data_IF_453540584175
#
_entry.id   IF_453540584175
#
_cell.length_a   1.000
_cell.length_b   1.000
_cell.length_c   1.000
_cell.angle_alpha   90.00
_cell.angle_beta   90.00
_cell.angle_gamma   90.00
#
_symmetry.space_group_name_H-M   'P 1'
#
loop_
_entity.id
_entity.type
_entity.pdbx_description
1 polymer ?
#
# COMPACT_ATOMS: atom_id res chain seq x y z
N UNK A 1 9.82 21.43 -13.86
CA UNK A 1 9.65 21.76 -12.41
C UNK A 1 8.38 21.16 -11.80
N UNK A 2 8.70 20.48 -10.87
CA UNK A 2 7.99 20.07 -9.75
C UNK A 2 8.05 20.65 -8.62
N UNK A 3 7.36 21.72 -8.48
CA UNK A 3 6.99 22.33 -7.12
C UNK A 3 6.33 21.49 -6.46
N UNK A 4 6.20 21.75 -5.04
CA UNK A 4 5.77 20.99 -3.68
C UNK A 4 4.03 21.85 -3.65
N UNK A 5 2.86 21.13 -3.96
CA UNK A 5 1.69 21.57 -3.63
C UNK A 5 0.84 21.53 -2.08
N UNK A 6 0.44 22.68 -1.79
CA UNK A 6 -0.18 22.41 -0.19
C UNK A 6 -1.68 23.28 -0.69
N UNK A 7 -2.15 22.04 -0.29
CA UNK A 7 -3.92 22.09 -0.84
C UNK A 7 -4.42 23.16 -0.11
N UNK A 8 -5.19 24.25 -0.52
CA UNK A 8 -5.89 25.07 0.37
C UNK A 8 -6.94 24.88 -0.21
N UNK A 9 -8.34 24.95 0.67
CA UNK A 9 -9.42 25.20 0.42
C UNK A 9 -9.88 26.44 -0.08
N UNK A 10 -10.82 26.02 -1.08
CA UNK A 10 -11.31 27.18 -2.03
C UNK A 10 -12.34 28.31 -1.29
N UNK A 11 -13.00 27.75 -0.31
CA UNK A 11 -13.76 28.63 0.68
C UNK A 11 -13.51 28.94 2.02
N UNK A 12 -11.55 28.78 2.19
CA UNK A 12 -10.84 29.04 3.42
C UNK A 12 -11.85 30.89 3.73
N UNK A 13 -11.86 31.89 2.71
CA UNK A 13 -12.08 32.99 3.37
C UNK A 13 -13.30 33.25 3.75
N UNK A 14 -14.52 32.64 3.42
CA UNK A 14 -14.90 32.34 4.14
C UNK A 14 -15.69 31.60 5.57
N UNK A 15 -14.74 30.56 5.85
CA UNK A 15 -14.57 29.82 6.82
C UNK A 15 -14.93 31.15 8.22
N UNK A 16 -15.81 30.11 9.17
CA UNK A 16 -16.32 31.30 10.50
C UNK A 16 -14.63 31.09 11.19
N UNK A 17 -13.51 30.66 11.73
CA UNK A 17 -12.67 31.03 11.96
C UNK A 17 -12.25 31.70 11.39
N UNK A 18 -11.97 31.67 9.65
CA UNK A 18 -11.10 32.93 8.94
C UNK A 18 -11.60 34.50 9.47
N UNK A 19 -12.76 34.36 9.50
CA UNK A 19 -13.82 35.27 9.83
C UNK A 19 -13.55 35.92 11.08
N UNK A 20 -13.16 34.92 12.05
CA UNK A 20 -12.84 35.40 13.29
C UNK A 20 -11.21 35.59 13.51
N UNK A 21 -10.84 34.86 13.19
CA UNK A 21 -9.16 35.89 12.81
C UNK A 21 -9.51 37.37 12.45
N UNK A 22 -9.81 37.48 11.29
CA UNK A 22 -9.84 38.59 10.49
C UNK A 22 -10.43 39.67 11.20
N UNK A 23 -11.51 39.74 11.74
CA UNK A 23 -12.07 40.91 13.30
C UNK A 23 -11.24 41.14 14.21
N UNK A 24 -10.53 39.99 14.72
CA UNK A 24 -9.44 40.01 15.63
C UNK A 24 -8.44 41.04 15.16
N UNK A 25 -7.44 40.89 14.44
CA UNK A 25 -6.21 41.06 13.36
C UNK A 25 -6.65 42.94 12.94
N UNK A 26 -8.00 43.13 12.88
CA UNK A 26 -8.42 44.21 11.71
C UNK A 26 -8.24 44.12 10.81
N UNK A 27 -8.34 43.23 9.99
CA UNK A 27 -7.81 43.05 8.33
C UNK A 27 -8.75 42.17 7.72
N UNK A 28 -8.70 42.12 6.18
CA UNK A 28 -9.46 41.77 5.61
C UNK A 28 -10.06 40.01 6.16
N UNK A 29 -10.41 39.02 5.80
CA UNK A 29 -10.69 37.48 5.39
C UNK A 29 -9.51 36.98 4.45
N UNK A 30 -9.95 37.55 3.04
CA UNK A 30 -9.00 37.13 2.03
C UNK A 30 -7.40 37.37 2.33
N UNK A 31 -7.32 38.80 3.07
CA UNK A 31 -5.51 39.12 3.27
C UNK A 31 -5.73 37.84 4.74
N UNK A 32 -6.78 37.34 5.33
CA UNK A 32 -5.65 36.54 6.22
C UNK A 32 -5.60 35.13 5.55
N UNK A 33 -6.50 34.79 4.89
CA UNK A 33 -6.29 33.43 4.08
C UNK A 33 -5.18 33.51 3.08
N UNK A 34 -4.45 34.63 2.62
CA UNK A 34 -3.15 35.00 2.18
C UNK A 34 -2.33 34.91 2.68
N UNK A 35 -2.29 34.90 3.82
CA UNK A 35 -1.20 34.80 5.33
C UNK A 35 -0.77 33.60 5.49
N UNK A 36 -2.07 33.04 5.48
CA UNK A 36 -2.25 31.47 6.22
C UNK A 36 -1.93 30.71 4.61
N UNK A 37 -1.75 30.93 3.46
CA UNK A 37 -1.27 30.35 2.55
C UNK A 37 0.37 29.96 2.49
N UNK A 38 0.56 31.12 2.90
CA UNK A 38 2.14 31.52 2.80
C UNK A 38 2.66 30.98 4.27
N UNK A 39 2.13 30.90 5.37
CA UNK A 39 2.41 29.81 6.38
C UNK A 39 2.30 28.45 6.46
N UNK A 40 1.91 27.91 5.72
CA UNK A 40 1.66 26.71 5.23
C UNK A 40 2.75 26.32 4.54
N UNK A 41 2.69 26.40 3.77
CA UNK A 41 4.06 26.68 2.60
C UNK A 41 5.20 26.82 3.46
N UNK A 42 6.05 27.54 3.85
CA UNK A 42 6.95 27.57 4.72
C UNK A 42 6.76 26.53 5.86
N UNK A 43 5.87 26.32 6.50
CA UNK A 43 5.61 25.40 8.07
C UNK A 43 5.91 23.88 7.14
N UNK A 44 5.64 23.30 5.62
CA UNK A 44 5.67 22.29 5.33
C UNK A 44 7.34 21.97 4.49
N UNK A 45 8.25 23.21 4.51
CA UNK A 45 9.47 22.59 4.11
C UNK A 45 10.37 22.82 5.19
N UNK A 46 9.58 22.97 6.53
CA UNK A 46 10.69 22.78 7.60
C UNK A 46 10.63 21.56 8.26
N UNK A 47 11.68 21.24 8.85
CA UNK A 47 11.76 19.36 9.74
C UNK A 47 10.68 19.18 10.84
N UNK A 48 9.67 18.85 10.39
CA UNK A 48 7.80 18.66 11.22
C UNK A 48 8.57 17.36 12.21
N UNK A 49 8.56 17.70 13.56
CA UNK A 49 8.74 16.24 13.85
C UNK A 49 7.32 15.94 14.52
N UNK A 50 6.55 14.87 13.95
CA UNK A 50 4.99 13.89 13.92
C UNK A 50 4.94 13.35 15.48
N UNK A 51 4.78 13.64 16.44
CA UNK A 51 4.26 13.48 17.65
C UNK A 51 3.23 12.47 18.07
N UNK A 52 2.81 11.35 18.93
CA UNK A 52 1.92 11.05 18.81
C UNK A 52 0.78 11.21 18.50
N UNK A 53 -0.26 10.63 17.80
CA UNK A 53 -2.07 10.79 17.30
C UNK A 53 -1.82 12.01 16.46
N UNK A 54 -1.12 12.08 15.41
CA UNK A 54 -1.42 12.47 14.00
C UNK A 54 -1.06 13.84 14.67
N UNK A 55 0.19 14.73 15.19
CA UNK A 55 0.33 15.95 15.38
C UNK A 55 1.77 16.53 14.76
N UNK A 56 1.99 17.84 14.53
CA UNK A 56 3.17 17.90 13.74
C UNK A 56 3.76 18.85 15.12
N UNK A 57 4.96 18.72 15.37
CA UNK A 57 5.52 19.96 15.73
C UNK A 57 7.02 20.31 15.38
N UNK A 58 6.90 21.84 15.26
CA UNK A 58 8.18 22.84 15.15
C UNK A 58 9.22 22.42 16.83
N UNK A 59 9.87 21.82 16.65
CA UNK A 59 10.82 21.58 17.89
C UNK A 59 11.69 22.90 18.25
N UNK A 60 11.73 23.60 19.24
CA UNK A 60 12.23 24.54 18.91
C UNK A 60 12.28 25.97 18.49
N UNK A 61 10.90 26.13 17.93
CA UNK A 61 10.49 26.93 17.34
C UNK A 61 8.96 27.48 18.50
N UNK A 62 9.05 28.79 18.68
CA UNK A 62 8.30 29.19 19.69
C UNK A 62 7.25 30.60 18.64
N UNK A 63 6.26 30.67 19.51
CA UNK A 63 6.11 32.61 18.68
C UNK A 63 6.88 33.32 18.32
N UNK A 64 7.47 33.69 19.34
CA UNK A 64 8.49 34.50 19.24
C UNK A 64 9.14 34.50 18.08
N UNK A 65 10.49 33.13 17.94
CA UNK A 65 10.81 33.00 16.85
C UNK A 65 10.46 32.91 15.45
N UNK A 66 9.25 32.71 15.40
CA UNK A 66 8.61 32.40 14.05
C UNK A 66 8.74 34.02 13.72
N UNK A 67 8.02 34.48 14.44
CA UNK A 67 7.80 35.76 14.28
C UNK A 67 9.37 37.26 14.25
N UNK A 68 10.33 36.71 14.65
CA UNK A 68 11.72 37.08 14.75
C UNK A 68 12.54 36.80 13.45
N UNK A 69 12.11 35.73 12.86
CA UNK A 69 12.13 35.04 11.37
C UNK A 69 11.34 35.99 10.58
N UNK A 70 10.40 36.94 10.42
CA UNK A 70 9.42 37.23 10.20
C UNK A 70 8.55 36.41 8.92
N UNK A 71 8.23 35.15 9.29
CA UNK A 71 7.64 34.17 8.65
C UNK A 71 5.90 34.52 9.38
N UNK A 72 5.58 35.18 10.09
CA UNK A 72 4.03 35.36 10.30
C UNK A 72 4.49 36.12 11.20
N UNK A 73 3.34 37.57 10.89
CA UNK A 73 3.01 38.00 12.17
C UNK A 73 2.46 37.94 13.92
N UNK A 74 2.96 38.14 14.87
CA UNK A 74 2.28 37.86 15.89
C UNK A 74 0.88 37.93 15.96
N UNK A 75 -0.31 38.62 15.54
CA UNK A 75 -1.40 38.46 15.81
C UNK A 75 -2.37 37.29 14.50
N UNK A 76 -1.33 36.86 13.89
CA UNK A 76 -1.74 35.73 12.94
C UNK A 76 -1.36 34.74 14.13
N UNK A 77 -0.59 34.54 14.32
CA UNK A 77 -0.08 33.42 15.61
C UNK A 77 -0.89 33.06 16.35
N UNK A 78 -0.95 34.55 17.36
CA UNK A 78 -2.05 34.28 18.45
C UNK A 78 -3.57 34.17 18.03
N UNK A 79 -3.74 34.63 16.61
CA UNK A 79 -5.19 34.56 16.31
C UNK A 79 -5.18 32.60 15.91
N UNK A 80 -4.19 32.07 15.28
CA UNK A 80 -4.29 30.49 14.84
C UNK A 80 -4.57 29.74 16.17
N UNK A 81 -3.80 30.64 17.71
CA UNK A 81 -3.88 29.57 18.83
C UNK A 81 -5.06 29.84 19.22
N UNK A 82 -5.69 31.07 19.16
CA UNK A 82 -6.79 30.64 19.73
C UNK A 82 -8.17 30.09 19.18
N UNK A 83 -7.53 29.89 17.52
CA UNK A 83 -8.76 29.01 17.27
C UNK A 83 -8.62 27.58 16.93
N UNK A 84 -7.56 27.32 17.80
CA UNK A 84 -6.86 26.01 17.37
C UNK A 84 -6.32 25.21 16.58
N UNK A 85 -5.86 26.08 15.56
CA UNK A 85 -5.17 25.84 14.34
C UNK A 85 -3.40 25.61 14.96
N UNK A 86 -3.15 25.95 16.08
CA UNK A 86 -1.86 25.97 16.43
C UNK A 86 -2.32 25.68 17.80
N UNK A 87 -1.15 24.87 18.83
CA UNK A 87 -1.17 24.94 20.18
C UNK A 87 0.57 24.91 20.37
N UNK A 88 0.65 25.57 21.81
CA UNK A 88 1.82 25.99 22.54
C UNK A 88 2.42 24.77 23.17
N UNK A 89 3.19 23.65 22.82
CA UNK A 89 3.58 22.57 23.98
C UNK A 89 4.53 22.79 24.03
N UNK A 90 5.51 21.81 25.26
CA UNK A 90 6.98 21.54 25.28
C UNK A 90 6.83 20.22 24.60
N UNK A 91 7.92 19.29 24.04
CA UNK A 91 8.54 18.73 23.55
C UNK A 91 9.91 18.57 24.31
N UNK A 92 10.17 17.30 24.23
CA UNK A 92 11.54 17.12 25.22
C UNK A 92 12.35 18.54 25.52
N UNK A 93 11.05 18.79 26.38
CA UNK A 93 11.79 20.47 27.32
C UNK A 93 12.31 21.41 26.31
N UNK A 94 11.79 21.22 24.97
CA UNK A 94 11.93 22.34 24.30
C UNK A 94 10.71 23.10 23.75
N UNK A 95 10.46 24.31 23.91
CA UNK A 95 9.35 24.68 23.05
C UNK A 95 8.90 24.31 21.72
N UNK A 96 7.69 24.23 21.37
CA UNK A 96 7.45 23.86 20.42
C UNK A 96 5.80 24.38 19.50
N UNK A 97 5.87 24.27 18.60
CA UNK A 97 4.45 24.89 17.85
C UNK A 97 4.26 23.90 17.42
N UNK A 98 2.86 23.12 17.33
CA UNK A 98 1.88 22.06 17.39
C UNK A 98 0.71 22.15 16.49
N UNK A 99 1.08 21.55 15.48
CA UNK A 99 -0.07 21.40 14.40
C UNK A 99 -1.29 20.27 14.78
N UNK A 100 -2.27 20.82 15.08
CA UNK A 100 -3.25 19.74 15.14
C UNK A 100 -3.75 18.83 14.10
N UNK A 101 -3.11 17.12 13.98
CA UNK A 101 -3.78 16.21 12.92
C UNK A 101 -3.32 16.80 11.47
N UNK A 102 -1.96 17.16 11.31
CA UNK A 102 -0.70 17.60 10.85
C UNK A 102 -1.08 16.07 9.86
N UNK A 103 -1.30 15.30 9.94
CA UNK A 103 -1.02 14.21 8.94
C UNK A 103 -2.68 14.49 8.16
N UNK A 104 -3.28 14.45 8.84
CA UNK A 104 -4.68 14.80 8.29
C UNK A 104 -4.92 15.99 7.31
N UNK A 105 -4.23 16.89 6.98
CA UNK A 105 -3.85 18.48 6.26
C UNK A 105 -2.29 18.08 5.46
N UNK A 106 -1.84 17.90 5.47
CA UNK A 106 0.00 17.82 5.41
C UNK A 106 0.90 17.12 5.20
N UNK A 107 0.74 15.88 5.83
CA UNK A 107 1.60 14.51 5.65
C UNK A 107 0.94 13.94 4.40
N UNK A 108 0.41 13.30 4.30
CA UNK A 108 -0.63 12.67 3.06
C UNK A 108 -0.60 13.33 1.99
N UNK A 109 0.55 13.49 1.10
CA UNK A 109 0.73 14.11 0.08
C UNK A 109 -1.08 14.42 -0.84
N UNK A 110 -0.93 15.73 -0.63
CA UNK A 110 -2.82 16.44 -1.13
C UNK A 110 -3.09 15.80 -2.51
N UNK A 111 -1.91 15.52 -3.46
CA UNK A 111 -1.80 14.55 -4.56
C UNK A 111 -2.88 13.06 -4.19
N UNK A 112 -2.44 12.37 -3.29
CA UNK A 112 -3.35 10.98 -3.05
C UNK A 112 -4.38 11.56 -2.22
N UNK A 113 -4.55 12.20 -1.57
CA UNK A 113 -6.15 12.42 -1.01
C UNK A 113 -6.91 13.14 -2.61
N UNK A 114 -6.61 14.00 -3.28
CA UNK A 114 -7.27 14.26 -4.40
C UNK A 114 -7.28 13.28 -5.16
N UNK A 115 -6.29 12.12 -5.43
CA UNK A 115 -6.73 10.85 -6.53
C UNK A 115 -7.68 10.48 -6.01
N UNK A 116 -7.33 10.16 -4.76
CA UNK A 116 -8.41 9.25 -3.88
C UNK A 116 -10.31 10.11 -4.26
N UNK A 117 -10.38 11.23 -4.07
CA UNK A 117 -11.67 12.04 -4.06
C UNK A 117 -11.60 11.74 -5.30
N UNK A 118 -10.75 11.88 -6.59
CA UNK A 118 -11.26 11.67 -7.94
C UNK A 118 -12.07 10.54 -8.22
N UNK A 119 -10.93 9.52 -7.85
CA UNK A 119 -11.71 8.19 -7.86
C UNK A 119 -13.05 7.72 -7.30
N UNK A 120 -13.27 8.61 -5.88
CA UNK A 120 -14.59 8.12 -5.32
C UNK A 120 -15.58 8.79 -6.38
N UNK A 121 -15.32 10.21 -6.67
CA UNK A 121 -16.19 10.68 -7.67
C UNK A 121 -16.64 10.07 -9.00
N UNK A 122 -15.74 9.99 -9.78
CA UNK A 122 -15.19 8.88 -11.22
C UNK A 122 -16.22 7.66 -10.65
N UNK A 123 -15.93 6.85 -9.64
CA UNK A 123 -17.01 5.45 -9.30
C UNK A 123 -18.16 5.51 -9.09
N UNK A 124 -18.74 7.19 -7.96
CA UNK A 124 -20.00 7.53 -8.04
C UNK A 124 -20.45 8.04 -9.19
N UNK A 125 -19.97 8.96 -10.57
CA UNK A 125 -20.63 9.15 -11.83
C UNK A 125 -20.84 7.64 -12.39
N UNK A 126 -20.03 6.91 -12.51
CA UNK A 126 -20.23 5.75 -13.18
C UNK A 126 -21.26 4.52 -12.69
N UNK A 127 -21.53 4.50 -11.43
CA UNK A 127 -22.39 3.31 -11.10
C UNK A 127 -24.09 3.99 -11.15
N UNK A 128 -23.88 5.83 -11.37
CA UNK A 128 -25.11 6.60 -11.53
C UNK A 128 -25.60 6.02 -12.91
N UNK A 129 -24.10 6.02 -13.93
CA UNK A 129 -24.63 5.51 -15.54
C UNK A 129 -24.89 4.05 -15.58
N UNK A 130 -24.87 3.01 -14.85
CA UNK A 130 -24.86 1.96 -15.21
C UNK A 130 -26.21 1.50 -15.46
N UNK A 131 -26.73 1.22 -17.29
CA UNK A 131 -28.05 0.87 -18.09
C UNK A 131 -28.54 -0.25 -17.71
N UNK A 132 -29.88 0.27 -16.48
CA UNK A 132 -30.84 -1.28 -16.36
C UNK A 132 -30.44 -2.60 -17.78
N UNK A 133 -29.02 -3.24 -16.96
CA UNK A 133 -29.30 -4.43 -17.84
C UNK A 133 -30.33 -5.59 -17.70
N UNK A 134 -31.38 -5.58 -18.17
CA UNK A 134 -32.36 -6.80 -18.67
C UNK A 134 -31.65 -7.87 -18.15
N UNK A 135 -32.27 -8.49 -17.30
CA UNK A 135 -31.55 -10.12 -16.23
C UNK A 135 -31.86 -10.94 -17.18
N UNK A 136 -31.42 -11.58 -17.81
CA UNK A 136 -31.87 -12.92 -18.72
C UNK A 136 -31.60 -13.97 -17.75
N UNK A 137 -32.95 -13.79 -16.98
CA UNK A 137 -32.79 -15.47 -16.28
C UNK A 137 -32.52 -16.64 -16.70
N UNK A 138 -31.36 -17.35 -16.09
CA UNK A 138 -31.25 -18.38 -16.13
C UNK A 138 -29.86 -18.93 -15.14
N UNK A 139 -29.47 -17.81 -14.12
CA UNK A 139 -28.48 -18.63 -12.84
C UNK A 139 -28.53 -18.37 -11.51
N UNK A 140 -30.14 -17.64 -11.73
CA UNK A 140 -30.79 -17.18 -9.86
C UNK A 140 -30.96 -18.59 -9.26
N UNK A 141 -31.37 -19.78 -9.88
CA UNK A 141 -32.33 -20.71 -9.17
C UNK A 141 -31.70 -21.38 -8.61
N UNK A 142 -30.27 -21.40 -8.93
CA UNK A 142 -29.23 -22.18 -7.63
C UNK A 142 -28.87 -21.98 -6.42
N UNK A 143 -28.82 -20.21 -6.01
CA UNK A 143 -29.13 -19.71 -5.02
C UNK A 143 -30.11 -19.39 -4.11
N UNK A 144 -31.37 -19.61 -4.55
CA UNK A 144 -32.43 -20.05 -4.02
C UNK A 144 -33.09 -20.51 -2.80
N UNK A 145 -32.39 -21.55 -2.75
CA UNK A 145 -32.84 -22.65 -1.79
C UNK A 145 -31.50 -22.71 -0.71
N UNK A 146 -30.34 -22.00 -0.53
CA UNK A 146 -29.42 -21.44 0.95
C UNK A 146 -30.52 -20.12 1.78
N UNK A 147 -31.35 -19.14 1.29
CA UNK A 147 -30.62 -18.15 2.28
C UNK A 147 -32.80 -17.81 2.75
N UNK A 148 -33.68 -19.27 3.02
CA UNK A 148 -34.53 -18.89 3.76
C UNK A 148 -34.82 -19.16 5.20
N UNK A 149 -34.23 -18.43 6.06
CA UNK A 149 -33.86 -18.57 7.40
C UNK A 149 -34.05 -16.75 7.74
N UNK A 150 -35.52 -16.33 8.09
CA UNK A 150 -35.85 -14.74 8.36
C UNK A 150 -34.60 -14.50 9.44
N UNK A 151 -34.17 -13.72 9.28
CA UNK A 151 -33.19 -12.33 10.25
C UNK A 151 -33.32 -10.92 9.59
N UNK A 152 -33.98 -10.22 10.47
CA UNK A 152 -34.03 -8.43 10.02
C UNK A 152 -32.74 -7.84 9.97
N UNK A 153 -32.27 -7.43 9.21
CA UNK A 153 -31.10 -6.49 8.61
C UNK A 153 -31.22 -5.21 9.45
N UNK A 154 -30.65 -4.63 11.26
CA UNK A 154 -30.48 -3.27 11.06
C UNK A 154 -28.98 -3.50 11.90
N UNK A 155 -28.09 -3.49 10.95
CA UNK A 155 -26.69 -3.46 11.76
C UNK A 155 -25.92 -2.35 10.88
N UNK A 156 -25.44 -1.58 11.76
CA UNK A 156 -24.16 -0.08 10.76
C UNK A 156 -23.26 -1.17 10.68
N UNK A 157 -22.43 -0.59 9.20
CA UNK A 157 -21.31 -0.73 8.59
C UNK A 157 -20.11 -0.03 9.09
N UNK A 158 -19.87 -0.67 10.00
CA UNK A 158 -18.93 -0.35 10.75
C UNK A 158 -17.29 0.15 10.15
N UNK A 159 -17.08 0.79 9.53
CA UNK A 159 -16.41 1.61 8.67
C UNK A 159 -14.76 2.02 9.31
N UNK A 160 -14.23 1.54 10.39
CA UNK A 160 -12.94 1.67 10.73
C UNK A 160 -12.25 0.51 10.03
N UNK A 161 -11.27 1.22 8.87
CA UNK A 161 -10.24 1.13 8.42
C UNK A 161 -9.40 1.57 9.06
N UNK A 162 -8.55 0.51 10.40
CA UNK A 162 -8.06 0.69 11.03
C UNK A 162 -6.44 1.16 10.31
N UNK A 163 -6.02 2.17 10.48
CA UNK A 163 -4.41 2.27 9.63
C UNK A 163 -3.36 1.49 10.75
N UNK A 164 -3.16 0.51 10.27
CA UNK A 164 -2.03 -0.88 11.07
C UNK A 164 -0.89 0.05 11.63
N UNK A 165 -0.62 0.27 12.74
CA UNK A 165 0.72 1.30 13.44
C UNK A 165 1.99 0.58 12.74
N UNK A 166 2.45 0.92 11.82
CA UNK A 166 3.62 -0.08 11.84
C UNK A 166 5.10 -0.56 13.02
N UNK A 167 4.72 0.42 14.14
CA UNK A 167 5.20 0.69 15.12
C UNK A 167 5.11 -0.60 16.30
N UNK A 168 4.04 -1.45 16.24
CA UNK A 168 3.93 -2.54 16.64
C UNK A 168 4.07 -4.17 15.75
N UNK A 169 5.28 -3.78 15.02
CA UNK A 169 5.85 -4.97 14.11
C UNK A 169 6.81 -5.64 15.50
N UNK A 170 5.87 -6.71 15.64
CA UNK A 170 6.68 -7.83 16.95
C UNK A 170 7.64 -8.11 16.01
N UNK A 171 9.13 -8.82 16.66
CA UNK A 171 10.64 -8.94 16.54
C UNK A 171 10.59 -10.71 15.50
N UNK A 172 10.88 -10.06 14.50
CA UNK A 172 10.65 -11.44 13.63
C UNK A 172 11.90 -12.50 14.44
N UNK A 173 10.96 -13.65 14.76
CA UNK A 173 12.02 -14.49 15.59
C UNK A 173 11.76 -15.77 13.74
N UNK A 174 13.07 -15.50 13.98
CA UNK A 174 13.61 -16.72 12.74
C UNK A 174 13.80 -17.99 13.25
N UNK A 175 12.34 -18.83 12.43
CA UNK A 175 12.73 -20.26 12.46
C UNK A 175 13.79 -21.33 12.52
N UNK A 176 14.18 -21.65 13.38
CA UNK A 176 15.35 -22.83 13.22
C UNK A 176 15.25 -23.57 11.87
N UNK A 177 14.36 -23.69 11.33
CA UNK A 177 15.12 -24.86 10.39
C UNK A 177 14.47 -23.88 8.85
N UNK A 178 14.56 -22.75 9.18
CA UNK A 178 15.11 -22.01 7.85
C UNK A 178 16.31 -21.54 7.84
N UNK A 179 16.95 -21.48 8.35
CA UNK A 179 18.53 -20.82 8.83
C UNK A 179 19.39 -21.89 8.25
N UNK A 180 19.33 -23.26 8.07
CA UNK A 180 19.82 -23.65 6.67
C UNK A 180 19.60 -23.64 5.42
N UNK A 181 18.34 -22.97 4.96
CA UNK A 181 17.99 -22.41 3.88
C UNK A 181 18.57 -21.12 3.97
N UNK A 182 18.83 -20.57 4.14
CA UNK A 182 19.60 -18.62 3.94
C UNK A 182 20.70 -19.13 3.94
N UNK A 183 21.50 -19.79 4.87
CA UNK A 183 23.07 -20.39 4.31
C UNK A 183 23.47 -21.03 3.10
N UNK A 184 22.24 -21.75 2.65
CA UNK A 184 22.38 -22.36 1.06
C UNK A 184 21.99 -21.72 0.49
N UNK A 185 21.04 -20.73 0.62
CA UNK A 185 20.84 -19.45 -0.42
C UNK A 185 22.43 -18.47 -0.58
N UNK A 186 22.73 -18.24 0.53
CA UNK A 186 23.62 -17.37 0.45
C UNK A 186 25.09 -17.94 -0.50
N UNK A 187 24.99 -19.49 -0.24
CA UNK A 187 26.28 -19.99 -0.73
C UNK A 187 26.13 -19.92 -2.58
N UNK A 188 24.77 -20.56 -2.72
CA UNK A 188 24.42 -20.06 -4.26
C UNK A 188 24.42 -18.76 -4.89
N UNK A 189 24.14 -17.78 -4.19
CA UNK A 189 24.67 -16.19 -4.44
C UNK A 189 25.58 -15.69 -4.35
N UNK A 190 26.92 -16.22 -3.27
CA UNK A 190 28.18 -16.06 -3.57
C UNK A 190 29.36 -17.21 -4.76
N UNK A 191 28.67 -18.14 -5.29
CA UNK A 191 28.38 -18.81 -6.61
C UNK A 191 28.34 -18.28 -7.48
N UNK A 192 27.51 -17.09 -7.35
CA UNK A 192 27.06 -16.52 -9.07
C UNK A 192 25.80 -17.35 -9.32
N UNK A 193 25.11 -18.42 -8.68
CA UNK A 193 24.09 -18.65 -9.17
C UNK A 193 22.48 -18.07 -8.93
N UNK A 194 22.23 -17.31 -8.00
CA UNK A 194 21.44 -16.52 -7.99
C UNK A 194 21.99 -15.09 -7.79
N UNK A 195 21.09 -14.06 -8.19
CA UNK A 195 21.28 -12.68 -8.28
C UNK A 195 21.48 -11.91 -6.96
N UNK A 196 20.68 -12.64 -5.93
CA UNK A 196 20.71 -11.98 -4.42
C UNK A 196 20.71 -12.87 -3.60
N UNK A 197 21.50 -12.45 -2.42
CA UNK A 197 21.87 -12.98 -1.41
C UNK A 197 20.86 -12.20 0.01
N UNK A 198 20.50 -12.85 1.35
CA UNK A 198 19.36 -13.10 2.02
C UNK A 198 20.70 -13.00 3.63
N UNK A 199 20.03 -11.80 4.51
CA UNK A 199 20.57 -11.82 5.98
C UNK A 199 19.61 -12.53 6.71
N UNK A 200 21.21 -13.54 7.05
CA UNK A 200 20.91 -14.80 8.07
C UNK A 200 20.47 -14.21 9.12
N UNK A 201 20.66 -13.48 10.16
CA UNK A 201 20.33 -13.03 11.33
C UNK A 201 19.13 -12.27 10.82
N UNK A 202 18.82 -11.17 10.10
CA UNK A 202 17.44 -10.55 9.63
C UNK A 202 16.92 -10.56 8.87
N UNK A 203 16.46 -11.41 8.22
CA UNK A 203 15.70 -12.08 6.98
C UNK A 203 14.45 -11.39 6.73
N UNK A 204 14.36 -11.50 5.88
CA UNK A 204 12.85 -10.39 5.49
C UNK A 204 11.43 -10.89 5.51
N UNK A 205 10.77 -9.71 6.18
CA UNK A 205 9.09 -10.64 6.34
C UNK A 205 8.77 -11.65 4.99
N UNK A 206 8.94 -10.98 3.76
CA UNK A 206 8.57 -11.29 2.67
C UNK A 206 9.02 -13.03 2.90
N UNK A 207 10.34 -13.41 2.89
CA UNK A 207 11.06 -14.64 3.16
C UNK A 207 10.66 -15.38 4.26
N UNK A 208 10.68 -14.96 5.71
CA UNK A 208 9.85 -15.52 6.55
C UNK A 208 8.38 -15.94 6.65
N UNK A 209 7.56 -15.35 5.80
CA UNK A 209 6.13 -15.38 5.88
C UNK A 209 5.77 -16.21 4.45
N UNK A 210 6.78 -16.17 3.60
CA UNK A 210 6.83 -17.55 2.32
C UNK A 210 7.03 -19.12 2.62
N UNK A 211 7.89 -19.11 3.73
CA UNK A 211 8.75 -20.05 4.70
C UNK A 211 7.70 -20.91 5.46
N UNK A 212 6.68 -19.88 6.31
CA UNK A 212 5.40 -20.76 6.72
C UNK A 212 4.59 -20.93 6.13
N UNK A 213 4.24 -20.08 4.83
CA UNK A 213 3.28 -20.62 3.84
C UNK A 213 3.47 -22.25 3.17
N UNK A 214 4.95 -21.81 3.00
CA UNK A 214 5.32 -23.25 2.36
C UNK A 214 5.03 -24.46 3.48
N UNK A 215 5.93 -24.11 4.86
CA UNK A 215 5.49 -25.73 5.70
C UNK A 215 4.16 -25.80 5.91
N UNK A 216 3.25 -25.03 5.58
CA UNK A 216 1.42 -25.79 5.45
C UNK A 216 1.39 -25.96 4.45
N UNK A 217 1.70 -25.88 3.00
CA UNK A 217 1.22 -26.53 1.93
C UNK A 217 2.19 -28.02 1.79
N UNK A 218 1.58 -29.20 1.67
CA UNK A 218 2.15 -30.71 1.72
C UNK A 218 3.26 -30.74 0.57
N UNK A 219 2.39 -30.15 -0.55
CA UNK A 219 2.69 -30.46 -2.03
C UNK A 219 4.02 -29.43 -2.17
N UNK A 220 3.98 -28.58 -1.27
CA UNK A 220 5.58 -27.40 -1.72
C UNK A 220 6.51 -28.22 -0.54
N UNK A 221 6.31 -28.30 1.09
CA UNK A 221 6.60 -29.59 1.98
C UNK A 221 8.07 -30.70 0.91
N UNK A 222 7.17 -30.99 0.56
CA UNK A 222 7.89 -32.50 -0.42
C UNK A 222 8.57 -31.83 -1.70
N UNK A 223 8.24 -31.03 -2.11
CA UNK A 223 9.38 -30.04 -3.19
C UNK A 223 10.86 -29.50 -2.51
N UNK A 224 10.36 -29.49 -1.69
CA UNK A 224 11.49 -28.64 -0.68
C UNK A 224 12.16 -29.91 0.16
N UNK A 225 12.02 -31.21 0.30
CA UNK A 225 12.78 -32.29 0.79
C UNK A 225 14.06 -32.79 0.04
N UNK A 226 13.74 -31.98 -1.22
CA UNK A 226 14.99 -32.84 -2.03
C UNK A 226 15.70 -31.77 -2.62
N UNK A 227 16.50 -30.66 -1.57
CA UNK A 227 17.45 -29.89 -1.70
C UNK A 227 18.14 -30.05 -2.81
N UNK A 228 18.76 -30.94 -3.07
CA UNK A 228 19.99 -31.21 -4.03
C UNK A 228 19.40 -30.68 -5.42
N UNK A 229 18.27 -31.59 -5.39
CA UNK A 229 17.45 -31.65 -6.81
C UNK A 229 17.64 -30.32 -7.43
N UNK A 230 17.03 -29.45 -6.40
CA UNK A 230 16.82 -27.99 -6.41
C UNK A 230 17.78 -27.42 -6.49
N UNK A 231 19.33 -27.53 -5.88
CA UNK A 231 20.28 -26.73 -6.48
C UNK A 231 20.81 -27.26 -8.24
N UNK A 232 20.62 -28.93 -8.83
CA UNK A 232 21.19 -28.65 -9.55
C UNK A 232 20.66 -28.17 -11.07
N UNK A 233 19.02 -28.05 -10.42
CA UNK A 233 17.97 -27.29 -11.60
C UNK A 233 18.37 -25.95 -11.34
N UNK A 234 19.11 -25.10 -10.58
CA UNK A 234 19.15 -23.78 -10.33
C UNK A 234 21.04 -23.84 -11.14
N UNK A 235 21.65 -24.83 -11.24
CA UNK A 235 22.90 -24.57 -11.47
C UNK A 235 22.49 -24.79 -13.12
N UNK A 236 21.88 -25.22 -13.67
CA UNK A 236 21.41 -25.64 -14.93
C UNK A 236 20.75 -25.03 -15.59
N UNK A 237 19.82 -24.22 -14.97
CA UNK A 237 19.46 -22.57 -15.31
C UNK A 237 20.17 -21.19 -15.42
N UNK A 238 20.23 -20.41 -16.50
CA UNK A 238 20.64 -19.25 -16.47
C UNK A 238 19.58 -18.45 -16.30
N UNK A 239 18.10 -18.56 -15.86
CA UNK A 239 16.95 -17.69 -16.00
C UNK A 239 17.00 -17.26 -14.05
N UNK A 240 17.33 -18.51 -13.04
CA UNK A 240 17.54 -18.31 -11.57
C UNK A 240 18.53 -17.31 -11.38
N UNK A 241 19.88 -16.83 -12.31
CA UNK A 241 20.54 -15.71 -12.48
C UNK A 241 19.95 -14.22 -12.19
N UNK A 242 18.32 -13.84 -13.17
CA UNK A 242 18.13 -12.54 -13.03
C UNK A 242 17.23 -12.06 -11.74
N UNK A 243 17.36 -10.91 -11.62
CA UNK A 243 16.92 -9.66 -10.52
C UNK A 243 15.56 -10.58 -9.54
N UNK A 244 14.57 -11.25 -10.77
CA UNK A 244 13.23 -11.74 -10.29
C UNK A 244 13.38 -12.90 -9.16
N UNK A 245 14.29 -13.80 -9.69
CA UNK A 245 14.31 -15.24 -8.62
C UNK A 245 15.13 -14.85 -7.51
N UNK A 246 14.00 -14.63 -6.52
CA UNK A 246 14.85 -14.35 -5.26
C UNK A 246 14.05 -15.73 -4.41
N UNK A 247 15.17 -15.90 -2.58
CA UNK A 247 14.82 -17.02 -2.14
C UNK A 247 12.98 -16.92 -1.76
N UNK A 248 12.31 -15.89 -1.37
CA UNK A 248 10.63 -16.00 -1.18
C UNK A 248 9.82 -16.29 -2.48
N UNK A 249 10.49 -16.22 -3.73
CA UNK A 249 9.69 -16.51 -4.69
C UNK A 249 9.86 -18.12 -4.46
N UNK A 250 10.39 -18.93 -4.54
CA UNK A 250 11.20 -20.39 -4.76
C UNK A 250 10.33 -21.10 -3.58
N UNK A 251 10.02 -20.56 -2.38
CA UNK A 251 9.01 -21.23 -0.98
C UNK A 251 7.46 -20.87 -1.48
N UNK A 252 6.90 -20.17 -2.04
CA UNK A 252 5.52 -20.44 -2.83
C UNK A 252 4.56 -19.45 -3.49
N UNK A 253 5.63 -18.71 -4.04
CA UNK A 253 4.98 -17.68 -5.61
C UNK A 253 4.45 -18.57 -6.71
N UNK A 254 3.98 -18.33 -7.47
CA UNK A 254 3.38 -18.73 -8.46
C UNK A 254 3.57 -18.46 -9.40
N UNK A 255 3.91 -18.27 -10.80
CA UNK A 255 4.13 -17.87 -12.24
C UNK A 255 2.62 -17.12 -12.87
N UNK A 256 3.25 -16.49 -14.09
CA UNK A 256 1.57 -16.25 -14.27
C UNK A 256 0.54 -17.09 -14.71
N UNK A 257 0.93 -18.19 -14.93
CA UNK A 257 -0.07 -19.32 -15.06
C UNK A 257 -0.63 -20.03 -14.29
N UNK A 258 -0.49 -19.27 -12.92
CA UNK A 258 -0.53 -19.58 -11.19
C UNK A 258 0.11 -21.54 -10.76
N UNK A 259 1.28 -21.65 -11.58
CA UNK A 259 1.99 -22.57 -11.21
C UNK A 259 3.33 -22.60 -10.12
N UNK A 260 3.28 -23.53 -9.08
CA UNK A 260 4.14 -23.16 -8.38
C UNK A 260 6.11 -22.90 -9.03
N UNK A 261 6.38 -22.25 -8.96
CA UNK A 261 7.51 -21.79 -9.17
C UNK A 261 8.98 -22.88 -8.97
N UNK A 262 8.63 -23.37 -7.89
CA UNK A 262 9.26 -24.56 -7.54
C UNK A 262 9.28 -25.40 -7.87
N UNK A 263 7.74 -26.13 -8.38
CA UNK A 263 7.46 -26.97 -9.31
C UNK A 263 8.09 -27.11 -10.28
N UNK A 264 7.79 -25.92 -11.20
CA UNK A 264 8.34 -25.84 -12.67
C UNK A 264 9.98 -25.85 -12.96
N UNK A 265 10.77 -25.55 -11.62
CA UNK A 265 12.32 -25.58 -11.63
C UNK A 265 12.25 -27.06 -11.67
N UNK A 266 11.71 -27.63 -10.55
CA UNK A 266 12.25 -29.18 -10.44
C UNK A 266 12.05 -30.11 -11.97
N UNK A 267 11.02 -29.39 -12.51
CA UNK A 267 10.99 -30.30 -13.91
C UNK A 267 11.20 -29.76 -14.76
N UNK A 268 12.31 -28.88 -14.73
CA UNK A 268 13.63 -28.25 -15.90
C UNK A 268 12.70 -27.22 -16.30
N UNK A 269 11.31 -26.68 -16.22
CA UNK A 269 10.86 -26.03 -16.90
C UNK A 269 11.93 -24.94 -17.55
N UNK A 270 13.13 -24.17 -16.29
CA UNK A 270 13.67 -23.38 -16.71
C UNK A 270 14.98 -23.78 -17.48
N UNK A 271 15.25 -24.58 -17.69
CA UNK A 271 16.42 -24.97 -18.57
C UNK A 271 16.26 -24.12 -19.83
N UNK A 272 18.05 -23.68 -20.05
CA UNK A 272 18.40 -22.77 -21.04
C UNK A 272 18.44 -23.40 -22.35
N UNK A 273 17.14 -23.92 -22.74
CA UNK A 273 16.33 -24.12 -24.15
C UNK A 273 16.51 -22.94 -24.86
N UNK A 274 16.56 -22.69 -25.87
CA UNK A 274 15.75 -21.45 -27.07
C UNK A 274 14.17 -21.60 -26.44
N UNK A 275 13.47 -21.00 -26.46
CA UNK A 275 12.28 -20.73 -25.54
C UNK A 275 11.78 -22.07 -26.64
N UNK A 276 11.33 -22.78 -26.54
CA UNK A 276 10.34 -23.88 -27.11
C UNK A 276 9.65 -23.52 -26.47
N UNK A 277 8.41 -22.75 -27.14
CA UNK A 277 6.71 -22.15 -26.36
C UNK A 277 6.55 -23.47 -25.38
N UNK A 278 6.40 -23.65 -24.44
CA UNK A 278 6.23 -24.58 -23.43
C UNK A 278 4.58 -25.10 -24.27
N UNK A 279 4.80 -26.32 -24.72
CA UNK A 279 3.45 -26.93 -25.10
C UNK A 279 2.16 -25.79 -24.91
N UNK A 280 1.67 -24.88 -25.17
CA UNK A 280 0.02 -24.62 -24.41
C UNK A 280 -0.74 -25.65 -23.84
N UNK A 281 -0.88 -26.27 -22.81
CA UNK A 281 -1.69 -27.10 -21.84
C UNK A 281 -3.25 -26.39 -22.42
N UNK A 282 -3.54 -25.72 -23.47
CA UNK A 282 -4.45 -25.84 -24.11
C UNK A 282 -4.80 -26.35 -25.81
N UNK A 283 -4.36 -27.69 -26.04
CA UNK A 283 -4.44 -28.44 -27.01
C UNK A 283 -6.18 -28.58 -26.92
N UNK A 284 -6.88 -28.05 -27.03
CA UNK A 284 -8.26 -28.13 -26.80
C UNK A 284 -8.29 -29.04 -27.92
N UNK A 285 -8.14 -30.13 -27.88
CA UNK A 285 -8.49 -31.42 -29.14
C UNK A 285 -10.32 -31.29 -29.73
N UNK A 286 -10.14 -30.00 -30.83
CA UNK A 286 -10.88 -29.56 -31.58
C UNK A 286 -11.94 -30.71 -32.94
N UNK A 287 -11.72 -32.07 -32.11
CA UNK A 287 -12.46 -33.08 -32.71
C UNK A 287 -14.03 -32.85 -32.05
N UNK A 288 -14.31 -31.84 -32.40
CA UNK A 288 -16.10 -32.22 -31.94
C UNK A 288 -16.78 -33.00 -33.35
N UNK A 289 -17.52 -34.27 -32.59
CA UNK A 289 -18.08 -34.84 -33.79
C UNK A 289 -18.97 -33.83 -34.32
N UNK A 290 -18.80 -34.00 -36.07
CA UNK A 290 -19.65 -33.42 -36.55
C UNK A 290 -21.65 -33.44 -36.73
N UNK A 291 -22.46 -32.54 -35.75
CA UNK A 291 -23.80 -32.37 -35.81
C UNK A 291 -23.94 -33.30 -36.94
N UNK A 292 -24.86 -34.99 -36.91
CA UNK A 292 -25.69 -35.22 -37.60
C UNK A 292 -27.05 -34.23 -37.92
N UNK A 293 -27.52 -34.13 -39.44
CA UNK A 293 -28.83 -33.34 -39.44
C UNK A 293 -28.74 -32.19 -39.28
N UNK A 294 -28.86 -31.57 -40.56
CA UNK A 294 -29.57 -30.34 -41.05
C UNK A 294 -29.75 -30.27 -42.53
N UNK A 295 -31.11 -31.47 -42.69
CA UNK A 295 -31.46 -31.54 -44.08
C UNK A 295 -32.27 -30.60 -44.28
N UNK A 296 -32.38 -29.84 -45.99
CA UNK A 296 -33.14 -29.07 -46.45
C UNK A 296 -34.40 -29.88 -46.32
N UNK A 297 -35.49 -28.48 -45.61
CA UNK A 297 -36.92 -28.98 -46.38
C UNK A 297 -37.44 -27.46 -45.68
#
# INVERSE_FOLDING_TARGET
>A
MSGDYVPIETDLPTQRKVIAMAGRMGVSPFEVAGRLAYFWGWFTQQNVVILNGDRGALVGAYVDTVVDAGMAPRALLDAMIEQEWLTKETVDGQPALVVPRYSSWLEKCAKARRQKTIRQRKWRQGMAAAPEKKTKDSDCRRLRRRLSVDAPVDAPVDASIEMRDESKKKPLVVPLELLPWLQWWNRMHTEGLVSAGVDENKPSQAVAGSWKKSQADAEVRDLLADRDQIEQRIRASQFCREGWFRLEKLFGRRNKDKELILRVLVEGGYQDGPKTKSPTSGAYDDRRPAKPGQADF
#
